data_IF_408109823244
#
_entry.id   IF_408109823244
#
_cell.length_a   1.000
_cell.length_b   1.000
_cell.length_c   1.000
_cell.angle_alpha   90.00
_cell.angle_beta   90.00
_cell.angle_gamma   90.00
#
_symmetry.space_group_name_H-M   'P 1'
#
loop_
_entity.id
_entity.type
_entity.pdbx_description
1 polymer ?
#
# COMPACT_ATOMS: atom_id res chain seq x y z
N UNK A 1 -0.60 15.60 37.57
CA UNK A 1 0.41 15.21 36.97
C UNK A 1 0.59 13.61 36.50
N UNK A 2 -0.10 13.01 37.11
CA UNK A 2 -0.44 11.43 36.45
C UNK A 2 -1.68 11.60 35.22
N UNK A 3 -2.32 11.98 34.52
CA UNK A 3 -3.35 12.04 33.79
C UNK A 3 -2.39 12.63 32.50
N UNK A 4 -1.91 13.45 32.52
CA UNK A 4 -0.61 14.26 31.66
C UNK A 4 0.42 13.13 31.41
N UNK A 5 1.24 12.46 32.03
CA UNK A 5 1.92 10.99 32.15
C UNK A 5 1.23 10.01 31.30
N UNK A 6 -0.04 9.67 32.05
CA UNK A 6 -0.93 8.49 30.87
C UNK A 6 -1.19 9.06 29.76
N UNK A 7 -1.73 10.12 29.07
CA UNK A 7 -1.55 10.97 27.77
C UNK A 7 -1.24 10.34 26.87
N UNK A 8 0.03 11.13 27.03
CA UNK A 8 1.19 11.09 26.49
C UNK A 8 2.05 9.78 26.54
N UNK A 9 1.94 8.81 27.07
CA UNK A 9 2.30 7.36 27.27
C UNK A 9 1.04 6.80 25.87
N UNK A 10 -0.24 7.07 25.77
CA UNK A 10 -1.11 6.78 24.78
C UNK A 10 -0.72 6.94 23.68
N UNK A 11 -0.33 8.43 23.13
CA UNK A 11 -0.44 8.93 22.32
C UNK A 11 0.88 8.14 21.69
N UNK A 12 2.15 8.37 22.39
CA UNK A 12 3.17 7.28 21.87
C UNK A 12 3.06 5.97 21.60
N UNK A 13 2.34 5.45 22.21
CA UNK A 13 2.29 3.79 22.33
C UNK A 13 1.29 3.58 20.32
N UNK A 14 0.13 5.11 20.53
CA UNK A 14 -0.66 5.16 19.09
C UNK A 14 0.45 5.31 18.04
N UNK A 15 1.18 6.52 18.38
CA UNK A 15 2.17 6.97 16.78
C UNK A 15 3.16 5.88 16.90
N UNK A 16 3.78 4.76 17.31
CA UNK A 16 4.03 3.57 17.26
C UNK A 16 3.54 2.68 16.51
N UNK A 17 2.24 2.60 17.34
CA UNK A 17 1.68 1.11 16.89
C UNK A 17 0.75 1.52 15.34
N UNK A 18 0.19 2.47 15.31
CA UNK A 18 0.01 2.84 14.02
C UNK A 18 0.39 2.34 12.69
N UNK A 19 1.85 3.15 12.40
CA UNK A 19 2.44 2.53 11.26
C UNK A 19 3.12 1.15 11.13
N UNK A 20 2.72 -0.23 12.07
CA UNK A 20 3.51 -0.77 11.97
C UNK A 20 2.35 -1.87 11.99
N UNK A 21 0.82 -1.60 12.36
CA UNK A 21 -0.04 -2.58 12.23
C UNK A 21 -0.63 -2.01 10.88
N UNK A 22 -1.41 -0.73 11.47
CA UNK A 22 -2.12 -0.47 9.78
C UNK A 22 -1.87 -0.41 8.75
N UNK A 23 -0.61 0.76 8.54
CA UNK A 23 -0.09 1.03 7.43
C UNK A 23 0.87 0.20 6.91
N UNK A 24 1.24 -0.73 7.77
CA UNK A 24 1.90 -1.72 6.66
C UNK A 24 0.55 -2.75 6.14
N UNK A 25 -0.37 -3.01 6.85
CA UNK A 25 -1.36 -3.55 6.14
C UNK A 25 -2.11 -3.06 4.98
N UNK A 26 -2.47 -1.83 4.96
CA UNK A 26 -2.95 -1.30 3.77
C UNK A 26 -1.83 -0.80 2.31
N UNK A 27 -0.32 -1.17 3.11
CA UNK A 27 0.45 -1.22 2.01
C UNK A 27 0.56 -2.47 1.07
N UNK A 28 0.20 -3.21 2.23
CA UNK A 28 0.65 -4.81 1.29
C UNK A 28 -0.83 -5.56 1.02
N UNK A 29 -2.00 -4.60 0.95
CA UNK A 29 -3.15 -5.03 0.35
C UNK A 29 -3.57 -5.51 -0.93
N UNK A 30 -3.48 -6.93 -0.61
CA UNK A 30 -3.97 -8.31 -2.22
C UNK A 30 -2.66 -8.58 -2.51
N UNK A 31 -1.67 -8.07 -2.50
CA UNK A 31 -0.14 -9.09 -3.20
C UNK A 31 0.23 -9.86 -2.18
N UNK A 32 0.59 -11.20 -2.97
CA UNK A 32 1.69 -11.94 -2.30
C UNK A 32 2.89 -11.98 -2.71
N UNK A 33 3.82 -11.92 -1.81
CA UNK A 33 5.21 -12.05 -1.62
C UNK A 33 6.25 -11.67 -2.55
N UNK A 34 5.50 -13.05 -3.51
CA UNK A 34 6.42 -12.81 -5.10
C UNK A 34 6.07 -11.68 -5.69
N UNK A 35 4.81 -11.10 -6.23
CA UNK A 35 4.23 -10.21 -6.45
C UNK A 35 4.77 -8.98 -6.20
N UNK A 36 5.20 -8.65 -4.68
CA UNK A 36 5.63 -7.62 -4.37
C UNK A 36 7.22 -7.62 -4.21
N UNK A 37 8.52 -8.25 -5.16
CA UNK A 37 9.39 -8.23 -5.11
C UNK A 37 9.64 -8.26 -6.72
N UNK A 38 8.60 -7.97 -7.47
CA UNK A 38 8.37 -8.34 -9.26
C UNK A 38 8.94 -6.38 -9.45
N UNK A 39 10.03 -6.24 -10.23
CA UNK A 39 9.73 -5.09 -10.91
C UNK A 39 8.70 -4.78 -11.73
N UNK A 40 8.01 -3.84 -12.19
CA UNK A 40 7.01 -3.56 -12.96
C UNK A 40 7.32 -2.35 -13.57
N UNK A 41 6.80 -2.48 -14.99
CA UNK A 41 7.08 -1.42 -15.87
C UNK A 41 6.83 -0.30 -15.48
N UNK A 42 7.73 0.37 -15.54
CA UNK A 42 7.51 2.30 -15.21
C UNK A 42 8.35 2.28 -13.48
N UNK A 43 8.92 1.64 -12.80
CA UNK A 43 9.26 1.06 -12.06
C UNK A 43 10.96 2.24 -12.16
N UNK A 44 11.71 1.79 -13.43
CA UNK A 44 12.90 2.82 -13.43
C UNK A 44 12.81 3.92 -13.74
N UNK A 45 11.45 4.33 -13.64
CA UNK A 45 11.30 6.30 -14.12
C UNK A 45 11.57 7.03 -12.50
N UNK A 46 11.02 6.27 -11.52
CA UNK A 46 11.22 6.79 -10.07
C UNK A 46 12.34 6.15 -9.29
N UNK A 47 13.83 5.65 -9.36
CA UNK A 47 14.17 5.24 -9.13
C UNK A 47 14.11 5.37 -7.13
N UNK A 48 13.80 6.28 -6.84
CA UNK A 48 14.18 6.38 -5.41
C UNK A 48 12.47 7.11 -5.12
N UNK A 49 11.72 6.39 -4.99
CA UNK A 49 10.33 6.89 -4.43
C UNK A 49 10.08 7.65 -3.20
N UNK A 50 9.72 8.83 -2.86
CA UNK A 50 9.25 8.63 -1.52
C UNK A 50 7.95 8.06 -0.44
N UNK A 51 7.25 7.42 -1.51
CA UNK A 51 6.64 6.25 -1.05
C UNK A 51 5.93 5.34 -2.87
N UNK A 52 6.22 3.90 -2.09
CA UNK A 52 5.90 3.00 -2.57
C UNK A 52 4.63 2.20 -2.09
N UNK A 53 3.94 1.62 -3.50
CA UNK A 53 2.82 0.87 -2.43
C UNK A 53 2.23 -0.07 -3.82
N UNK A 54 2.31 -1.27 -3.38
CA UNK A 54 1.63 -2.21 -4.26
C UNK A 54 -0.02 -3.03 -3.95
N UNK A 55 -0.97 -2.73 -5.33
CA UNK A 55 -1.93 -3.34 -4.97
C UNK A 55 -2.03 -4.13 -5.95
N UNK A 56 -2.68 -5.77 -5.16
CA UNK A 56 -3.47 -6.56 -6.44
C UNK A 56 -4.47 -7.22 -6.12
N UNK A 57 -5.17 -7.76 -6.81
CA UNK A 57 -6.12 -8.90 -6.78
C UNK A 57 -6.49 -9.13 -8.64
N UNK A 58 -6.81 -10.54 -7.94
CA UNK A 58 -7.04 -11.90 -9.23
C UNK A 58 -8.58 -11.57 -9.78
N UNK A 59 -8.25 -11.44 -10.81
CA UNK A 59 -9.76 -11.52 -11.88
C UNK A 59 -9.39 -12.73 -12.62
N UNK A 60 -10.43 -13.19 -12.83
CA UNK A 60 -10.87 -14.43 -13.22
C UNK A 60 -11.60 -14.28 -14.59
N UNK A 61 -10.78 -13.66 -15.46
CA UNK A 61 -11.41 -13.07 -16.90
C UNK A 61 -9.98 -13.27 -17.32
N UNK A 62 -10.81 -13.32 -19.01
CA UNK A 62 -9.80 -13.11 -20.13
C UNK A 62 -9.06 -11.58 -20.14
N UNK A 63 -7.86 -11.59 -20.16
CA UNK A 63 -7.19 -9.92 -20.41
C UNK A 63 -8.23 -9.36 -21.34
N UNK A 64 -8.42 -9.64 -22.62
CA UNK A 64 -9.30 -8.21 -23.10
C UNK A 64 -10.53 -8.09 -22.88
N UNK A 65 -11.00 -8.83 -21.98
CA UNK A 65 -12.30 -8.31 -20.99
C UNK A 65 -11.64 -6.89 -19.85
N UNK A 66 -10.67 -7.29 -19.21
CA UNK A 66 -10.16 -6.64 -18.54
C UNK A 66 -9.57 -5.30 -18.66
N UNK A 67 -9.57 -5.29 -20.08
CA UNK A 67 -8.34 -4.25 -20.47
C UNK A 67 -9.23 -3.07 -21.41
N UNK A 68 -10.54 -3.59 -21.66
CA UNK A 68 -11.41 -2.57 -22.03
C UNK A 68 -12.33 -2.18 -21.20
N UNK A 69 -11.84 -2.23 -19.39
CA UNK A 69 -12.67 -1.64 -18.51
C UNK A 69 -11.79 -0.36 -17.87
N UNK A 70 -10.07 -1.19 -18.41
CA UNK A 70 -8.88 -0.02 -18.22
C UNK A 70 -9.30 0.80 -18.52
N UNK A 71 -8.71 0.92 -20.23
CA UNK A 71 -8.71 2.23 -20.19
C UNK A 71 -9.69 2.89 -20.13
N UNK A 72 -10.76 3.06 -19.60
CA UNK A 72 -12.12 3.69 -19.94
C UNK A 72 -11.49 4.78 -18.71
N UNK A 73 -11.03 4.69 -17.73
CA UNK A 73 -10.85 5.64 -16.77
C UNK A 73 -9.61 6.62 -16.78
N UNK A 74 -8.88 6.25 -17.80
CA UNK A 74 -7.69 7.32 -18.38
C UNK A 74 -6.88 7.18 -17.71
N UNK A 75 -5.41 8.01 -18.21
CA UNK A 75 -4.80 8.14 -17.24
C UNK A 75 -4.75 9.53 -16.36
N UNK A 76 -4.15 9.65 -15.17
CA UNK A 76 -4.89 10.76 -14.52
C UNK A 76 -3.26 11.08 -14.67
#
# INVERSE_FOLDING_TARGET
>A
MQAAALIVGAVLAIAVAYPLAILRWHRRWGPSDAELRQALPGDERMPHPKMASTRAITIRAPVSEVWAWLVQIGQG
#
